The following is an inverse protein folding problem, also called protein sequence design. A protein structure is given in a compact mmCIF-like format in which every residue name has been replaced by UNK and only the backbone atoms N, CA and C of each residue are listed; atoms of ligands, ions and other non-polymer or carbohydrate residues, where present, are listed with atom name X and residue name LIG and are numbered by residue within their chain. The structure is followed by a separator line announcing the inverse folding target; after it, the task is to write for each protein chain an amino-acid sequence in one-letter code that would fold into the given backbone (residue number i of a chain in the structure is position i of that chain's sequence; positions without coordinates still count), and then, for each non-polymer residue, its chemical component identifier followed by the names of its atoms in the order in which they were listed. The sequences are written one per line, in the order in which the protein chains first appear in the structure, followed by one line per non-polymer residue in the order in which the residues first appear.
data_IF_671043700323
#
_entry.id   IF_671043700323
#
_cell.length_a   1.000
_cell.length_b   1.000
_cell.length_c   1.000
_cell.angle_alpha   90.00
_cell.angle_beta   90.00
_cell.angle_gamma   90.00
#
_symmetry.space_group_name_H-M   'P 1'
#
loop_
_entity.id
_entity.type
_entity.pdbx_description
1 polymer ?
#
# COMPACT_ATOMS: atom_id res chain seq x y z
N UNK A 1 35.70 -5.41 -23.05
CA UNK A 1 34.57 -4.94 -24.23
C UNK A 1 33.31 -5.30 -24.01
N UNK A 2 32.67 -3.94 -23.86
CA UNK A 2 32.78 -2.60 -24.81
C UNK A 2 31.80 -2.59 -25.61
N UNK A 3 30.60 -1.59 -25.31
CA UNK A 3 29.51 -0.74 -25.92
C UNK A 3 28.43 -2.20 -25.83
N UNK A 4 27.32 -1.47 -25.14
CA UNK A 4 25.41 -0.65 -25.63
C UNK A 4 24.94 -0.08 -24.44
N UNK A 5 25.73 0.89 -23.85
CA UNK A 5 25.08 1.61 -23.12
C UNK A 5 25.05 3.16 -23.39
N UNK A 6 24.43 3.28 -24.44
CA UNK A 6 24.69 5.13 -24.62
C UNK A 6 23.53 5.26 -26.16
N UNK A 7 22.35 5.18 -25.70
CA UNK A 7 21.79 5.80 -27.15
C UNK A 7 19.90 6.20 -26.54
N UNK A 8 19.44 6.77 -25.56
CA UNK A 8 18.13 7.38 -25.65
C UNK A 8 17.79 7.68 -24.16
N UNK A 9 18.60 8.88 -24.38
CA UNK A 9 18.49 10.17 -23.12
C UNK A 9 19.28 11.27 -23.74
N UNK A 10 18.47 12.12 -24.54
CA UNK A 10 18.82 13.53 -24.87
C UNK A 10 17.56 14.46 -25.45
N UNK A 11 16.63 14.65 -25.54
CA UNK A 11 15.95 15.78 -25.39
C UNK A 11 14.81 16.50 -25.53
N UNK A 12 15.01 17.68 -24.39
CA UNK A 12 14.07 18.77 -23.79
C UNK A 12 12.85 18.33 -22.82
N UNK A 13 13.03 18.51 -21.61
CA UNK A 13 13.14 19.95 -20.93
C UNK A 13 12.62 21.36 -21.08
N UNK A 14 11.40 21.25 -19.82
CA UNK A 14 10.23 22.40 -19.59
C UNK A 14 10.35 22.43 -18.31
N UNK A 15 10.89 23.34 -17.43
CA UNK A 15 10.73 23.98 -15.86
C UNK A 15 10.92 22.63 -14.72
N UNK A 16 10.98 22.98 -13.43
CA UNK A 16 11.98 22.14 -12.74
C UNK A 16 11.50 21.32 -11.42
N UNK A 17 10.93 20.17 -11.28
CA UNK A 17 11.16 19.71 -10.44
C UNK A 17 11.99 19.51 -9.43
N UNK A 18 11.75 20.14 -8.12
CA UNK A 18 13.00 19.95 -6.87
C UNK A 18 13.56 18.48 -6.52
N UNK A 19 15.08 18.46 -6.72
CA UNK A 19 15.75 17.37 -6.93
C UNK A 19 16.03 16.46 -5.49
N UNK A 20 15.63 17.32 -4.84
CA UNK A 20 15.45 16.59 -2.89
C UNK A 20 14.80 15.70 -2.64
N UNK A 21 13.96 15.07 -3.16
CA UNK A 21 12.76 14.01 -2.80
C UNK A 21 13.54 13.08 -3.11
N UNK A 22 13.66 12.47 -4.74
CA UNK A 22 14.53 11.61 -5.18
C UNK A 22 15.64 11.00 -4.66
N UNK A 23 16.81 11.28 -3.99
CA UNK A 23 17.97 11.06 -3.48
C UNK A 23 17.50 10.64 -1.95
N UNK A 24 16.50 11.16 -1.02
CA UNK A 24 16.04 10.61 0.52
C UNK A 24 15.56 8.98 0.23
N UNK A 25 14.66 8.85 -0.67
CA UNK A 25 14.04 8.23 -0.70
C UNK A 25 15.18 6.46 -0.92
N UNK A 26 16.01 6.94 -1.77
CA UNK A 26 16.61 5.92 -2.75
C UNK A 26 17.74 5.75 -1.84
N UNK A 27 18.15 6.46 -0.74
CA UNK A 27 18.93 6.14 0.39
C UNK A 27 18.62 5.26 1.60
N UNK A 28 17.34 5.76 1.68
CA UNK A 28 16.63 5.14 3.12
C UNK A 28 16.04 3.61 2.53
N UNK A 29 16.34 2.90 1.31
CA UNK A 29 15.75 1.63 1.22
C UNK A 29 17.16 1.19 0.98
N UNK A 30 18.42 1.43 0.26
CA UNK A 30 19.28 1.13 0.20
C UNK A 30 20.37 0.92 1.60
N UNK A 31 20.12 1.35 2.75
CA UNK A 31 20.50 1.67 4.20
C UNK A 31 20.10 0.18 4.76
N UNK A 32 18.54 -0.46 4.61
CA UNK A 32 17.93 -1.48 5.43
C UNK A 32 18.20 -2.64 4.61
N UNK A 33 18.60 -2.84 3.00
CA UNK A 33 18.98 -3.61 2.78
C UNK A 33 20.17 -4.38 3.43
N UNK A 34 21.41 -3.21 3.66
CA UNK A 34 23.16 -3.92 3.96
C UNK A 34 23.04 -4.32 4.75
N UNK A 35 21.87 -3.48 6.14
CA UNK A 35 22.08 -4.31 7.71
C UNK A 35 21.25 -5.54 7.94
N UNK A 36 20.54 -6.33 6.51
CA UNK A 36 19.93 -7.48 6.98
C UNK A 36 20.99 -8.44 6.30
N UNK A 37 21.42 -7.87 5.31
CA UNK A 37 22.53 -8.69 4.39
C UNK A 37 23.88 -9.29 5.33
N UNK A 38 24.58 -8.14 6.13
CA UNK A 38 25.32 -8.54 6.62
C UNK A 38 25.26 -9.03 8.04
N UNK A 39 23.57 -8.86 9.02
CA UNK A 39 23.43 -9.98 9.57
C UNK A 39 23.61 -11.42 9.11
N UNK A 40 22.66 -11.84 8.08
CA UNK A 40 22.40 -12.91 7.63
C UNK A 40 23.82 -13.09 7.30
N UNK A 41 24.94 -12.62 6.73
CA UNK A 41 26.36 -13.25 6.70
C UNK A 41 27.08 -13.43 7.61
N UNK A 42 27.36 -12.76 8.60
CA UNK A 42 27.46 -13.40 10.15
C UNK A 42 27.10 -14.59 10.50
N UNK A 43 25.49 -14.27 10.41
CA UNK A 43 24.56 -15.91 10.99
C UNK A 43 24.97 -16.95 10.51
N UNK A 44 25.07 -16.61 9.15
CA UNK A 44 25.46 -18.02 7.84
C UNK A 44 27.11 -18.46 8.26
N UNK A 45 28.06 -17.68 8.47
CA UNK A 45 29.55 -18.05 9.00
C UNK A 45 29.29 -18.32 10.09
N UNK A 46 28.84 -18.42 11.18
CA UNK A 46 28.77 -19.00 12.82
C UNK A 46 28.07 -20.26 12.52
N UNK A 47 26.98 -20.78 11.48
CA UNK A 47 26.55 -21.87 11.47
C UNK A 47 27.19 -22.86 10.56
N UNK A 48 27.83 -21.99 9.40
CA UNK A 48 28.97 -22.80 8.69
C UNK A 48 30.28 -23.83 9.54
N UNK A 49 30.95 -22.48 10.54
CA UNK A 49 31.83 -22.45 11.39
C UNK A 49 31.63 -24.22 12.69
N UNK A 50 30.23 -23.43 13.19
CA UNK A 50 29.64 -24.53 14.09
C UNK A 50 29.34 -25.99 13.49
N UNK A 51 29.02 -26.03 11.82
CA UNK A 51 28.78 -27.45 11.16
C UNK A 51 30.35 -27.85 10.45
N UNK A 52 31.42 -27.12 10.36
CA UNK A 52 32.88 -27.43 10.12
C UNK A 52 33.54 -28.28 11.24
N UNK A 53 32.75 -27.50 12.47
CA UNK A 53 33.96 -28.03 14.00
C UNK A 53 32.90 -29.51 14.14
N UNK A 54 31.42 -29.48 13.89
CA UNK A 54 30.86 -30.78 14.70
C UNK A 54 30.70 -31.95 13.52
N UNK A 55 31.12 -31.68 11.99
CA UNK A 55 30.85 -32.90 11.29
C UNK A 55 32.01 -33.26 10.92
N UNK A 56 33.54 -33.23 11.06
CA UNK A 56 34.94 -34.18 10.96
C UNK A 56 34.55 -34.89 12.15
N UNK A 57 33.75 -34.73 13.75
CA UNK A 57 34.56 -35.81 14.55
C UNK A 57 33.21 -37.17 14.51
N UNK A 58 31.89 -36.89 13.20
CA UNK A 58 30.77 -37.17 13.02
C UNK A 58 31.13 -38.36 12.02
N UNK A 59 32.10 -37.62 10.89
CA UNK A 59 32.58 -38.65 9.68
C UNK A 59 33.68 -39.45 9.60
N UNK A 60 34.50 -39.46 10.80
CA UNK A 60 35.54 -40.25 10.82
C UNK A 60 35.00 -41.64 12.06
N UNK A 61 33.77 -41.88 12.10
CA UNK A 61 33.32 -42.77 12.76
C UNK A 61 32.88 -44.09 11.93
N UNK A 62 32.69 -43.74 10.45
CA UNK A 62 32.25 -44.80 9.64
C UNK A 62 34.25 -45.48 8.76
N UNK A 63 34.98 -46.09 9.56
CA UNK A 63 35.70 -47.15 9.42
C UNK A 63 36.38 -47.64 10.47
N UNK A 64 35.65 -48.93 10.35
CA UNK A 64 35.48 -49.94 11.08
C UNK A 64 35.15 -50.46 12.75
N UNK A 65 34.28 -51.21 13.20
CA UNK A 65 34.36 -52.23 13.86
C UNK A 65 33.46 -51.76 15.33
N UNK A 66 32.35 -52.46 15.52
CA UNK A 66 31.72 -52.84 16.75
C UNK A 66 31.49 -51.50 17.72
N UNK A 67 30.13 -51.44 17.40
CA UNK A 67 29.48 -50.58 19.16
C UNK A 67 30.40 -50.64 20.24
N UNK A 68 31.38 -50.16 20.43
CA UNK A 68 31.95 -50.01 22.19
C UNK A 68 31.31 -48.71 22.74
N UNK A 69 30.47 -49.39 23.51
CA UNK A 69 29.69 -47.66 24.51
C UNK A 69 30.50 -46.74 24.45
N UNK A 70 30.72 -45.71 23.92
CA UNK A 70 31.51 -44.53 24.01
C UNK A 70 31.72 -44.32 25.19
N UNK A 71 32.92 -44.06 25.97
CA UNK A 71 33.63 -44.15 27.39
C UNK A 71 32.88 -42.70 28.07
N UNK A 72 32.57 -42.59 29.29
CA UNK A 72 31.74 -41.86 29.87
C UNK A 72 32.10 -40.38 29.33
N UNK A 73 33.86 -40.33 29.47
CA UNK A 73 34.67 -39.26 29.46
C UNK A 73 34.32 -38.51 27.64
N UNK A 74 34.15 -39.18 26.63
CA UNK A 74 34.05 -38.52 25.10
C UNK A 74 32.34 -38.35 25.08
N UNK A 75 31.74 -37.93 25.91
CA UNK A 75 30.23 -37.89 26.32
C UNK A 75 29.73 -35.90 26.60
N UNK A 76 30.84 -36.15 27.33
CA UNK A 76 30.80 -34.18 27.97
C UNK A 76 31.10 -33.24 27.12
N UNK A 77 31.76 -33.11 26.05
CA UNK A 77 32.33 -31.86 24.86
C UNK A 77 30.50 -32.15 24.33
N UNK A 78 29.76 -33.10 24.40
CA UNK A 78 28.36 -32.59 23.67
C UNK A 78 27.13 -32.00 24.77
N UNK A 79 27.78 -32.69 25.69
CA UNK A 79 26.59 -32.52 27.01
C UNK A 79 26.79 -31.04 27.38
N UNK A 80 28.08 -30.49 26.99
CA UNK A 80 28.41 -29.05 27.51
C UNK A 80 28.02 -28.42 26.35
N UNK A 81 28.37 -28.47 25.53
CA UNK A 81 27.34 -27.66 24.18
C UNK A 81 26.04 -27.83 24.02
N UNK A 82 25.59 -28.86 24.26
CA UNK A 82 23.94 -29.01 24.20
C UNK A 82 23.36 -28.16 25.36
N UNK A 83 24.20 -28.05 26.57
CA UNK A 83 23.42 -27.03 27.63
C UNK A 83 23.70 -25.25 27.53
N UNK A 84 24.97 -25.19 27.14
CA UNK A 84 25.77 -23.98 26.79
C UNK A 84 25.47 -22.68 25.62
N UNK A 85 24.95 -23.59 24.61
CA UNK A 85 24.47 -22.78 23.28
C UNK A 85 22.89 -22.02 23.79
N UNK A 86 22.58 -23.04 24.93
CA UNK A 86 20.56 -22.65 25.19
C UNK A 86 21.04 -21.28 25.87
N UNK A 87 21.96 -21.85 27.16
CA UNK A 87 21.99 -20.37 28.13
C UNK A 87 22.80 -19.67 27.60
N UNK A 88 23.76 -19.60 26.65
CA UNK A 88 24.25 -18.59 25.95
C UNK A 88 23.47 -17.84 24.95
N UNK A 89 22.10 -18.30 24.65
CA UNK A 89 21.46 -17.79 23.72
C UNK A 89 20.60 -16.95 24.95
N UNK A 90 19.81 -17.24 25.42
CA UNK A 90 18.92 -16.97 27.06
C UNK A 90 20.00 -15.71 27.76
N UNK A 91 20.89 -15.90 27.47
CA UNK A 91 21.74 -14.95 28.18
C UNK A 91 21.62 -13.62 27.27
N UNK A 92 22.32 -14.09 26.15
CA UNK A 92 22.47 -12.46 25.56
C UNK A 92 20.96 -12.21 24.80
N UNK A 93 19.70 -13.27 24.82
CA UNK A 93 18.05 -12.36 24.71
C UNK A 93 18.13 -11.59 25.88
N UNK A 94 18.58 -12.22 27.38
CA UNK A 94 18.13 -11.19 28.46
C UNK A 94 18.99 -9.56 28.65
N UNK A 95 20.05 -10.18 27.77
CA UNK A 95 20.90 -8.46 27.94
C UNK A 95 20.49 -7.65 26.30
N UNK A 96 21.00 -8.37 25.60
CA UNK A 96 20.51 -7.57 24.29
C UNK A 96 18.72 -7.14 23.97
N UNK A 97 18.04 -8.15 24.42
CA UNK A 97 16.69 -8.80 23.99
C UNK A 97 15.89 -7.77 24.81
N UNK A 98 14.47 -7.56 24.93
CA UNK A 98 13.48 -7.51 25.44
C UNK A 98 12.61 -7.74 25.95
N UNK A 99 12.94 -8.36 27.06
CA UNK A 99 12.42 -9.40 27.73
C UNK A 99 10.82 -9.17 28.33
N UNK A 100 10.62 -7.86 28.37
CA UNK A 100 9.44 -7.46 28.56
C UNK A 100 8.55 -7.15 27.32
N UNK A 101 8.92 -7.53 26.15
CA UNK A 101 8.08 -7.61 25.02
C UNK A 101 7.43 -8.88 24.28
N UNK A 102 7.94 -9.79 25.22
CA UNK A 102 6.74 -10.88 25.41
C UNK A 102 5.86 -10.85 25.85
N UNK A 103 5.72 -9.84 26.75
CA UNK A 103 4.34 -9.59 27.65
C UNK A 103 3.66 -8.11 26.97
N UNK A 104 2.55 -8.84 26.24
CA UNK A 104 1.63 -7.50 25.89
C UNK A 104 1.37 -6.25 26.82
N UNK A 105 1.69 -5.02 26.39
CA UNK A 105 1.90 -3.90 26.90
C UNK A 105 0.31 -4.18 27.32
N UNK A 106 -0.48 -3.43 28.85
CA UNK A 106 -2.06 -3.54 29.17
C UNK A 106 -2.65 -3.25 28.26
N UNK A 107 -2.34 -2.12 27.43
CA UNK A 107 -3.06 -1.50 26.37
C UNK A 107 -3.41 -2.21 25.11
N UNK A 108 -2.75 -3.60 24.94
CA UNK A 108 -3.11 -4.73 23.74
C UNK A 108 -3.67 -5.63 24.35
N UNK A 109 -3.68 -5.85 25.54
CA UNK A 109 -4.26 -6.99 25.94
C UNK A 109 -6.42 -6.79 26.32
N UNK A 110 -5.96 -5.29 26.18
CA UNK A 110 -7.85 -4.51 25.86
C UNK A 110 -7.97 -4.73 24.66
N UNK A 111 -6.86 -5.46 23.21
CA UNK A 111 -7.51 -4.73 22.62
C UNK A 111 -6.92 -6.16 21.85
N UNK A 112 -6.73 -7.28 22.31
CA UNK A 112 -6.92 -8.67 21.65
C UNK A 112 -8.38 -9.21 21.76
N UNK A 113 -9.07 -8.78 21.94
CA UNK A 113 -10.45 -9.48 22.34
C UNK A 113 -11.13 -8.49 21.52
N UNK A 114 -10.91 -7.61 21.23
CA UNK A 114 -11.91 -6.71 19.84
C UNK A 114 -11.77 -7.41 18.61
N UNK A 115 -12.03 -8.39 18.62
CA UNK A 115 -12.57 -8.12 16.85
C UNK A 115 -13.32 -6.82 16.80
N UNK A 116 -12.88 -5.84 15.70
CA UNK A 116 -13.08 -4.34 15.67
C UNK A 116 -14.48 -4.66 15.02
N UNK A 117 -15.36 -4.30 16.17
CA UNK A 117 -16.98 -4.29 16.19
C UNK A 117 -17.03 -3.09 15.12
N UNK A 118 -18.23 -3.39 14.79
CA UNK A 118 -18.95 -2.03 14.17
C UNK A 118 -18.94 -0.53 15.34
N UNK A 119 -19.43 -0.59 16.60
CA UNK A 119 -18.92 -0.16 18.10
C UNK A 119 -17.63 0.71 17.69
N UNK A 120 -16.64 0.25 18.04
CA UNK A 120 -15.26 0.36 18.02
C UNK A 120 -14.77 1.24 16.99
N UNK A 121 -15.10 1.36 15.39
CA UNK A 121 -15.28 1.92 14.37
C UNK A 121 -15.60 3.22 14.73
N UNK A 122 -17.04 3.28 14.78
CA UNK A 122 -17.46 4.46 15.62
C UNK A 122 -16.84 5.38 16.10
N UNK A 123 -16.04 4.46 17.43
CA UNK A 123 -15.78 5.17 18.41
C UNK A 123 -14.23 6.10 18.14
N UNK A 124 -13.76 5.17 16.91
CA UNK A 124 -12.79 6.18 16.34
C UNK A 124 -12.82 7.12 15.30
N UNK A 125 -14.53 6.93 14.69
CA UNK A 125 -14.39 8.05 13.85
C UNK A 125 -14.84 9.52 14.77
N UNK A 126 -16.06 8.90 15.63
CA UNK A 126 -16.10 10.19 16.69
C UNK A 126 -15.31 10.91 17.36
N UNK A 127 -14.10 9.85 17.41
CA UNK A 127 -13.01 10.78 18.24
C UNK A 127 -11.71 11.62 17.17
N UNK A 128 -11.75 11.23 15.65
CA UNK A 128 -11.27 11.78 14.59
C UNK A 128 -11.72 12.83 14.37
N UNK A 129 -13.15 12.76 14.47
CA UNK A 129 -14.22 14.14 14.13
C UNK A 129 -14.21 15.30 15.33
N UNK A 130 -14.38 15.05 16.63
CA UNK A 130 -13.50 15.96 17.67
C UNK A 130 -12.78 16.42 17.58
N UNK A 131 -11.26 15.83 17.01
CA UNK A 131 -10.26 16.27 16.91
C UNK A 131 -9.90 17.41 15.25
N UNK A 132 -10.64 17.12 14.83
CA UNK A 132 -10.67 17.53 13.68
C UNK A 132 -11.55 19.33 13.85
N UNK A 133 -12.27 19.11 14.92
CA UNK A 133 -12.99 20.14 14.86
C UNK A 133 -12.14 21.92 15.68
N UNK A 134 -11.18 20.73 16.17
CA UNK A 134 -10.04 21.46 16.73
C UNK A 134 -9.00 22.04 15.92
N UNK A 135 -8.46 21.02 14.89
CA UNK A 135 -7.46 21.06 13.97
C UNK A 135 -8.02 20.69 12.48
N UNK A 136 -9.03 22.18 12.12
CA UNK A 136 -9.61 22.35 10.87
C UNK A 136 -8.89 22.30 9.29
N UNK A 137 -7.12 22.17 9.96
CA UNK A 137 -6.58 22.56 9.01
C UNK A 137 -5.85 21.17 8.61
N UNK A 138 -6.02 19.96 9.09
CA UNK A 138 -5.41 18.44 9.29
C UNK A 138 -5.97 18.21 7.80
N UNK A 139 -5.78 17.95 6.69
CA UNK A 139 -5.94 17.58 5.11
C UNK A 139 -5.66 16.22 5.59
N UNK A 140 -5.13 15.59 5.90
CA UNK A 140 -4.68 13.98 6.15
C UNK A 140 -5.81 13.30 6.91
N UNK A 141 -6.07 14.43 8.10
CA UNK A 141 -7.16 13.25 9.22
C UNK A 141 -8.48 14.07 8.27
N UNK A 142 -9.09 14.92 7.89
CA UNK A 142 -10.19 14.97 6.79
C UNK A 142 -10.12 13.95 5.70
N UNK A 143 -8.68 13.74 4.94
CA UNK A 143 -8.89 12.65 4.01
C UNK A 143 -9.13 11.02 4.84
N UNK A 144 -8.57 10.76 6.12
CA UNK A 144 -9.30 9.68 6.83
C UNK A 144 -10.58 9.60 7.24
N UNK A 145 -10.74 10.62 7.46
CA UNK A 145 -12.64 10.69 7.69
C UNK A 145 -13.42 10.73 7.02
N UNK A 146 -13.08 11.10 5.79
CA UNK A 146 -13.80 10.92 4.47
C UNK A 146 -14.07 9.08 3.81
N UNK A 147 -12.73 8.13 3.84
CA UNK A 147 -12.56 7.23 3.47
C UNK A 147 -13.55 6.13 5.16
N UNK A 148 -13.17 6.60 5.77
CA UNK A 148 -13.72 6.02 7.13
C UNK A 148 -15.65 5.90 6.86
N UNK A 149 -16.00 7.33 6.67
CA UNK A 149 -17.44 7.48 6.42
C UNK A 149 -17.89 6.39 4.88
N UNK A 150 -16.84 6.45 4.45
CA UNK A 150 -17.16 5.85 3.00
C UNK A 150 -17.14 4.13 3.28
N UNK A 151 -16.19 3.40 4.12
CA UNK A 151 -16.28 2.27 4.70
C UNK A 151 -17.31 1.86 5.00
N UNK A 152 -18.40 2.99 6.39
CA UNK A 152 -19.19 2.70 6.73
C UNK A 152 -20.45 3.02 6.28
N UNK A 153 -20.28 3.32 4.97
CA UNK A 153 -21.48 3.47 3.77
C UNK A 153 -22.29 5.06 4.28
N UNK A 154 -21.49 5.76 5.23
CA UNK A 154 -21.97 7.03 5.89
C UNK A 154 -21.83 8.00 4.38
N UNK A 155 -22.29 7.99 3.51
CA UNK A 155 -22.12 8.83 2.17
C UNK A 155 -22.04 10.37 2.44
N UNK A 156 -22.98 10.55 3.75
CA UNK A 156 -23.22 12.44 3.84
C UNK A 156 -22.22 12.94 4.73
N UNK A 157 -21.32 12.03 5.73
CA UNK A 157 -20.81 12.17 6.62
C UNK A 157 -19.40 12.12 5.82
N UNK A 158 -18.94 11.64 4.49
CA UNK A 158 -18.10 11.69 4.06
C UNK A 158 -18.21 12.37 2.90
N UNK A 159 -19.31 12.92 2.34
CA UNK A 159 -19.19 14.33 1.29
C UNK A 159 -19.04 15.49 2.47
N UNK A 160 -19.31 15.78 3.60
CA UNK A 160 -18.97 16.71 4.93
C UNK A 160 -17.65 17.09 4.41
N UNK A 161 -17.01 15.68 4.97
CA UNK A 161 -15.39 15.62 5.16
C UNK A 161 -14.89 16.30 3.88
N UNK A 162 -15.10 16.05 2.63
CA UNK A 162 -14.89 16.13 1.44
C UNK A 162 -14.97 17.56 0.69
N UNK A 163 -16.56 18.21 1.75
CA UNK A 163 -16.16 19.52 1.35
C UNK A 163 -15.14 20.04 1.92
N UNK A 164 -14.80 19.88 3.16
CA UNK A 164 -13.20 20.72 4.15
C UNK A 164 -12.22 20.07 3.18
N UNK A 165 -11.89 19.39 2.78
CA UNK A 165 -10.85 18.99 1.63
C UNK A 165 -10.77 19.83 0.87
N UNK A 166 -11.83 19.83 0.16
CA UNK A 166 -11.73 21.10 -1.15
C UNK A 166 -11.73 22.26 -0.79
N UNK A 167 -11.88 22.69 0.40
CA UNK A 167 -11.69 24.43 1.00
C UNK A 167 -10.05 24.35 1.39
N UNK A 168 -9.22 23.42 1.36
CA UNK A 168 -8.13 22.98 2.01
C UNK A 168 -7.29 22.93 0.46
N UNK A 169 -7.53 22.38 -0.60
CA UNK A 169 -6.81 21.84 -1.88
C UNK A 169 -8.31 22.09 -3.03
N UNK A 170 -8.62 23.10 -2.90
CA UNK A 170 -9.71 23.13 -4.29
C UNK A 170 -9.48 22.57 -5.67
N UNK A 171 -8.21 22.84 -5.89
CA UNK A 171 -7.66 22.20 -7.30
C UNK A 171 -6.92 21.24 -7.19
N UNK A 172 -7.64 19.75 -6.81
CA UNK A 172 -6.93 18.72 -6.48
C UNK A 172 -7.50 17.63 -7.01
N UNK A 173 -8.01 17.33 -8.53
CA UNK A 173 -8.64 16.83 -9.39
C UNK A 173 -9.31 15.42 -9.06
N UNK A 174 -8.15 14.89 -8.13
CA UNK A 174 -8.78 13.42 -7.50
C UNK A 174 -9.39 13.69 -6.53
N UNK A 175 -9.47 14.63 -5.28
CA UNK A 175 -10.30 15.36 -4.80
C UNK A 175 -12.09 15.41 -4.92
N UNK A 176 -11.78 16.17 -6.38
CA UNK A 176 -12.80 16.17 -6.73
C UNK A 176 -14.08 15.24 -7.74
N UNK A 177 -13.26 14.62 -8.23
CA UNK A 177 -13.70 13.25 -8.46
C UNK A 177 -14.35 12.24 -7.20
N UNK A 178 -13.35 12.01 -6.49
CA UNK A 178 -13.95 11.55 -5.11
C UNK A 178 -15.40 11.73 -4.73
N UNK A 179 -15.13 13.37 -4.38
CA UNK A 179 -16.25 13.87 -3.49
C UNK A 179 -17.25 14.26 -4.67
N UNK A 180 -17.67 13.76 -6.41
CA UNK A 180 -18.40 13.29 -6.99
C UNK A 180 -18.86 11.95 -7.05
N UNK A 181 -18.05 11.26 -6.51
CA UNK A 181 -18.36 9.91 -6.66
C UNK A 181 -19.24 9.76 -5.68
N UNK A 182 -18.58 10.34 -4.06
CA UNK A 182 -19.75 10.33 -2.83
C UNK A 182 -20.89 10.60 -2.98
N UNK A 183 -20.90 12.20 -3.25
CA UNK A 183 -22.09 12.75 -3.96
C UNK A 183 -22.86 12.24 -4.60
N UNK A 184 -22.94 11.70 -5.46
CA UNK A 184 -24.10 10.57 -6.61
C UNK A 184 -24.63 9.58 -5.64
N UNK A 185 -23.98 9.09 -4.51
CA UNK A 185 -24.04 8.07 -3.34
C UNK A 185 -24.87 8.66 -2.52
N UNK A 186 -25.26 9.98 -2.32
CA UNK A 186 -26.30 10.32 -1.60
C UNK A 186 -27.71 11.13 -2.43
N UNK A 187 -26.83 11.45 -3.64
CA UNK A 187 -28.23 11.75 -4.43
C UNK A 187 -28.47 10.15 -5.25
N UNK A 188 -28.95 9.39 -4.92
CA UNK A 188 -29.79 8.29 -5.23
C UNK A 188 -29.18 7.61 -6.62
N UNK A 189 -27.50 7.90 -6.21
CA UNK A 189 -26.69 6.86 -7.29
C UNK A 189 -26.93 7.59 -8.93
N UNK A 190 -26.97 9.07 -8.89
CA UNK A 190 -27.18 9.86 -10.25
C UNK A 190 -25.92 10.33 -10.25
N UNK A 191 -25.21 11.07 -11.08
CA UNK A 191 -23.95 11.61 -11.50
C UNK A 191 -24.32 13.01 -12.46
N UNK A 192 -25.35 12.99 -12.46
CA UNK A 192 -26.28 14.29 -13.09
C UNK A 192 -26.52 15.47 -11.65
N UNK A 193 -25.79 16.40 -12.53
CA UNK A 193 -26.01 18.02 -11.27
C UNK A 193 -24.93 18.35 -10.90
N UNK A 194 -24.64 18.31 -9.81
CA UNK A 194 -23.47 19.04 -8.68
C UNK A 194 -22.06 17.53 -9.31
N UNK A 195 -22.36 16.47 -8.81
CA UNK A 195 -21.50 15.56 -9.31
C UNK A 195 -20.74 15.38 -10.55
N UNK A 196 -21.77 15.95 -11.73
CA UNK A 196 -21.05 15.94 -13.30
C UNK A 196 -20.20 17.52 -13.33
N UNK A 197 -20.92 18.64 -12.29
CA UNK A 197 -19.78 19.88 -12.18
C UNK A 197 -18.60 19.79 -11.31
N UNK A 198 -18.59 18.93 -10.52
CA UNK A 198 -17.29 18.29 -10.09
C UNK A 198 -16.07 17.64 -10.71
N UNK A 199 -16.94 16.79 -11.92
CA UNK A 199 -16.19 15.85 -12.42
C UNK A 199 -15.86 16.80 -14.01
N UNK A 200 -16.31 18.02 -14.39
CA UNK A 200 -16.10 18.55 -14.94
C UNK A 200 -14.97 19.61 -14.80
N UNK A 201 -14.66 20.43 -13.38
CA UNK A 201 -14.01 20.90 -13.02
C UNK A 201 -12.27 19.72 -12.60
N UNK A 202 -12.76 18.64 -12.33
CA UNK A 202 -11.46 17.89 -12.34
C UNK A 202 -10.90 17.69 -13.55
N UNK A 203 -11.89 17.59 -14.86
CA UNK A 203 -11.70 17.33 -16.64
C UNK A 203 -10.58 18.71 -16.69
N UNK A 204 -11.17 19.76 -15.92
CA UNK A 204 -10.50 21.14 -16.60
C UNK A 204 -8.89 21.38 -16.19
N UNK A 205 -8.98 20.89 -14.76
CA UNK A 205 -7.46 20.82 -14.21
C UNK A 205 -6.45 19.71 -14.86
N UNK A 206 -6.93 18.58 -14.55
CA UNK A 206 -6.35 17.17 -15.58
C UNK A 206 -7.50 16.99 -16.61
N UNK A 207 -7.02 16.97 -17.59
CA UNK A 207 -8.03 16.45 -19.24
C UNK A 207 -7.60 14.71 -18.78
N UNK A 208 -6.91 14.41 -18.87
CA UNK A 208 -6.23 12.99 -18.96
C UNK A 208 -6.49 12.04 -17.63
N UNK A 209 -7.60 12.82 -16.41
CA UNK A 209 -7.81 11.81 -15.03
C UNK A 209 -9.20 10.82 -15.87
N UNK A 210 -8.45 9.64 -15.84
CA UNK A 210 -8.88 8.70 -16.40
C UNK A 210 -10.31 8.18 -15.61
N UNK A 211 -10.46 8.39 -14.54
CA UNK A 211 -11.78 8.41 -13.40
C UNK A 211 -12.81 9.29 -14.07
N UNK A 212 -11.88 10.45 -14.14
CA UNK A 212 -13.34 11.76 -14.31
C UNK A 212 -13.90 11.44 -15.49
N UNK A 213 -12.64 10.94 -16.86
CA UNK A 213 -13.44 10.78 -18.14
C UNK A 213 -14.24 9.72 -18.29
N UNK A 214 -14.19 8.47 -17.34
CA UNK A 214 -14.91 7.25 -17.39
C UNK A 214 -16.44 7.53 -16.84
N UNK A 215 -16.25 8.87 -15.01
CA UNK A 215 -17.39 8.97 -14.98
C UNK A 215 -18.69 9.96 -15.57
N UNK A 216 -17.61 11.04 -16.52
CA UNK A 216 -17.78 12.28 -17.44
C UNK A 216 -19.22 11.17 -18.30
N UNK A 217 -18.05 10.41 -19.23
CA UNK A 217 -18.90 9.71 -19.79
C UNK A 217 -20.16 8.76 -19.28
N UNK A 218 -20.54 8.33 -17.81
CA UNK A 218 -21.66 7.41 -17.63
C UNK A 218 -22.56 9.07 -17.15
N UNK A 219 -22.25 9.93 -16.44
CA UNK A 219 -22.84 11.01 -16.41
C UNK A 219 -23.48 11.85 -17.33
N UNK A 220 -22.98 11.48 -19.04
CA UNK A 220 -23.85 11.75 -20.29
C UNK A 220 -24.63 10.46 -20.73
N UNK A 221 -24.63 9.12 -20.63
CA UNK A 221 -25.19 8.40 -20.71
C UNK A 221 -26.42 8.53 -19.93
N UNK A 222 -26.11 8.82 -18.37
CA UNK A 222 -27.84 8.76 -18.07
C UNK A 222 -28.36 9.81 -18.43
N UNK A 223 -28.11 11.03 -18.90
CA UNK A 223 -28.71 12.26 -19.45
C UNK A 223 -29.16 11.31 -20.94
N UNK A 224 -28.79 10.29 -21.20
CA UNK A 224 -29.39 9.75 -22.68
C UNK A 224 -28.74 10.71 -23.78
N UNK A 225 -27.12 11.22 -23.44
CA UNK A 225 -26.69 11.89 -24.45
C UNK A 225 -25.69 11.05 -24.60
N UNK A 226 -25.81 9.98 -25.77
CA UNK A 226 -25.46 9.12 -26.19
C UNK A 226 -24.07 9.81 -26.88
N UNK A 227 -23.77 10.66 -27.62
CA UNK A 227 -23.18 11.27 -28.53
C UNK A 227 -21.93 11.94 -27.65
N UNK A 228 -22.44 12.56 -26.51
CA UNK A 228 -21.56 13.16 -25.87
C UNK A 228 -20.71 12.23 -24.76
N UNK A 229 -21.32 10.59 -24.41
CA UNK A 229 -20.85 10.28 -23.73
C UNK A 229 -19.19 9.16 -24.50
N UNK A 230 -19.36 9.42 -25.73
CA UNK A 230 -18.66 8.43 -26.45
C UNK A 230 -16.72 9.02 -26.17
N UNK A 231 -17.07 10.53 -26.43
CA UNK A 231 -15.98 11.51 -26.49
C UNK A 231 -14.75 11.21 -25.25
N UNK A 232 -15.65 11.12 -24.11
CA UNK A 232 -14.49 11.15 -22.88
C UNK A 232 -14.06 9.60 -22.54
N UNK A 233 -14.82 8.83 -23.06
CA UNK A 233 -14.25 6.99 -23.33
C UNK A 233 -13.21 7.07 -24.80
N UNK A 234 -13.52 7.58 -25.35
CA UNK A 234 -12.75 7.56 -26.67
C UNK A 234 -11.18 7.80 -26.12
N UNK A 235 -10.75 8.92 -25.55
CA UNK A 235 -9.55 9.49 -24.83
C UNK A 235 -8.88 8.70 -23.90
N UNK A 236 -10.28 7.78 -23.11
CA UNK A 236 -9.20 6.79 -22.33
C UNK A 236 -8.70 5.70 -23.26
N UNK A 237 -9.08 5.18 -24.11
CA UNK A 237 -8.96 4.68 -25.47
C UNK A 237 -7.24 4.95 -25.68
N UNK A 238 -6.74 6.29 -25.90
CA UNK A 238 -5.62 6.39 -25.88
C UNK A 238 -4.47 6.59 -24.31
N UNK A 239 -4.65 6.71 -23.83
CA UNK A 239 -4.09 6.76 -22.43
C UNK A 239 -4.09 4.92 -21.86
N UNK A 240 -4.76 4.21 -21.97
CA UNK A 240 -4.21 3.05 -21.05
C UNK A 240 -3.75 1.80 -22.15
N UNK A 241 -2.93 0.90 -21.34
CA UNK A 241 -2.05 -0.58 -22.78
C UNK A 241 -3.24 -0.96 -23.42
N UNK A 242 -3.52 -1.61 -24.86
CA UNK A 242 -4.52 -1.84 -25.77
C UNK A 242 -4.74 -3.35 -25.30
N UNK A 243 -4.32 -4.08 -24.40
CA UNK A 243 -4.59 -5.20 -24.15
C UNK A 243 -5.23 -5.21 -22.48
N UNK A 244 -5.19 -4.01 -22.30
CA UNK A 244 -6.12 -4.13 -20.52
C UNK A 244 -7.41 -4.07 -20.62
N UNK A 245 -7.93 -4.81 -19.77
CA UNK A 245 -9.06 -4.92 -19.10
C UNK A 245 -10.08 -3.86 -19.21
N UNK A 246 -9.71 -2.83 -18.77
CA UNK A 246 -10.17 -1.16 -18.88
C UNK A 246 -10.76 -0.53 -20.57
N UNK A 247 -9.23 -1.16 -21.26
CA UNK A 247 -9.63 -0.44 -22.54
C UNK A 247 -10.54 -1.70 -23.03
N UNK A 248 -10.62 -3.14 -22.60
CA UNK A 248 -12.09 -3.65 -23.73
C UNK A 248 -13.43 -3.25 -22.59
N UNK A 249 -13.39 -3.05 -21.22
CA UNK A 249 -14.35 -2.32 -20.82
C UNK A 249 -15.00 -1.20 -21.61
N UNK A 250 -14.41 -0.28 -21.79
CA UNK A 250 -14.50 1.22 -22.31
C UNK A 250 -14.95 1.17 -23.65
N UNK A 251 -14.36 0.27 -24.27
CA UNK A 251 -14.50 -0.08 -25.70
C UNK A 251 -16.43 -0.67 -25.68
N UNK A 252 -16.50 -1.76 -24.97
CA UNK A 252 -17.67 -2.35 -25.16
C UNK A 252 -19.25 -1.20 -24.72
N UNK A 253 -18.35 -0.13 -23.53
CA UNK A 253 -19.68 0.86 -23.59
C UNK A 253 -19.98 1.77 -24.54
N UNK A 254 -18.58 2.37 -24.92
CA UNK A 254 -18.46 3.16 -26.50
C UNK A 254 -19.14 2.45 -27.31
N UNK A 255 -19.11 1.19 -27.77
CA UNK A 255 -20.04 0.47 -29.02
C UNK A 255 -21.42 0.20 -28.39
N UNK A 256 -21.84 0.21 -27.11
CA UNK A 256 -22.96 0.75 -26.64
C UNK A 256 -23.98 1.59 -26.90
N UNK A 257 -23.14 2.74 -26.37
CA UNK A 257 -23.95 3.92 -26.46
C UNK A 257 -24.13 4.02 -28.24
N UNK A 258 -22.92 4.26 -28.93
CA UNK A 258 -22.96 4.49 -30.66
C UNK A 258 -24.21 3.76 -31.01
N UNK A 259 -24.51 2.16 -30.51
CA UNK A 259 -25.50 2.12 -31.23
C UNK A 259 -26.86 2.57 -30.46
N UNK A 260 -26.98 3.08 -29.70
CA UNK A 260 -28.32 3.83 -28.98
C UNK A 260 -28.10 4.85 -29.66
N UNK A 261 -27.24 5.92 -29.98
CA UNK A 261 -26.96 7.03 -30.49
C UNK A 261 -27.69 7.09 -32.09
N UNK A 262 -27.85 5.82 -32.75
CA UNK A 262 -28.39 5.15 -34.42
C UNK A 262 -29.82 5.20 -34.33
N UNK A 263 -30.40 4.71 -32.86
CA UNK A 263 -31.32 4.48 -32.89
C UNK A 263 -32.36 5.30 -32.58
N UNK A 264 -31.73 6.87 -32.57
CA UNK A 264 -32.78 7.86 -32.27
C UNK A 264 -33.07 9.00 -33.68
#
# INVERSE_FOLDING_TARGET
MGGALRAACRRFAGAPVSIATTRSCRRRARNRGIRMTRFILIAGAMLVCSLLFVLPPLWRREAGGSARAASPRQRWPVLLVALLVPLLAASLYAVLGNPKGLEPPPEIALAADSVVGPEQIEGMVARLTQRLAKEPNDADGWRMLARSNETLRRFDQAADAYRHLLALEPDNPELLVDYAVVLGMTLNTTLVGEPEALIARALAIDPNHIQALALSGSAALERGDYTAAVKPWKKILALVPADSEMRKSISANIAKAEAQAQLR
#
